data_IF_046091345478
#
_entry.id   IF_046091345478
#
_cell.length_a   1.000
_cell.length_b   1.000
_cell.length_c   1.000
_cell.angle_alpha   90.00
_cell.angle_beta   90.00
_cell.angle_gamma   90.00
#
_symmetry.space_group_name_H-M   'P 1'
#
loop_
_entity.id
_entity.type
_entity.pdbx_description
1 polymer ?
#
# COMPACT_ATOMS: atom_id res chain seq x y z
N UNK A 1 6.18 -73.49 -7.75
CA UNK A 1 7.76 -73.22 -7.59
C UNK A 1 7.58 -71.35 -8.24
N UNK A 2 8.02 -70.35 -8.01
CA UNK A 2 8.32 -69.17 -8.43
C UNK A 2 9.87 -68.99 -8.94
N UNK A 3 9.47 -68.48 -10.50
CA UNK A 3 10.31 -67.47 -11.05
C UNK A 3 9.77 -66.20 -11.85
N UNK A 4 10.16 -65.46 -11.29
CA UNK A 4 10.53 -64.07 -11.67
C UNK A 4 11.60 -63.73 -12.94
N UNK A 5 11.33 -62.90 -13.98
CA UNK A 5 12.17 -61.65 -14.99
C UNK A 5 11.35 -60.83 -15.30
N UNK A 6 11.26 -59.85 -14.60
CA UNK A 6 11.92 -59.06 -14.63
C UNK A 6 12.54 -58.01 -15.88
N UNK A 7 11.47 -57.37 -16.46
CA UNK A 7 12.00 -56.20 -17.28
C UNK A 7 13.26 -55.98 -18.17
N UNK A 8 12.72 -55.35 -19.46
CA UNK A 8 13.29 -54.14 -19.80
C UNK A 8 12.96 -53.69 -21.38
N UNK A 9 11.81 -52.89 -21.69
CA UNK A 9 12.50 -51.58 -22.73
C UNK A 9 11.09 -51.13 -22.74
N UNK A 10 11.27 -50.27 -22.00
CA UNK A 10 10.51 -48.99 -22.09
C UNK A 10 11.13 -47.98 -23.50
N UNK A 11 10.63 -47.77 -24.74
CA UNK A 11 10.71 -46.34 -24.94
C UNK A 11 9.94 -46.64 -25.92
N UNK A 12 8.66 -46.06 -26.23
CA UNK A 12 7.63 -45.41 -26.92
C UNK A 12 6.37 -44.47 -26.74
N UNK A 13 6.93 -43.44 -26.30
CA UNK A 13 5.66 -42.60 -25.78
C UNK A 13 6.18 -41.11 -26.27
N UNK A 14 6.08 -41.30 -28.17
CA UNK A 14 5.99 -39.95 -28.78
C UNK A 14 4.49 -38.98 -28.10
N UNK A 15 4.46 -38.21 -27.48
CA UNK A 15 3.22 -37.15 -27.67
C UNK A 15 4.04 -35.31 -27.07
N UNK A 16 4.60 -34.88 -27.99
CA UNK A 16 4.68 -33.38 -28.36
C UNK A 16 4.12 -32.20 -26.92
N UNK A 17 4.83 -31.81 -26.93
CA UNK A 17 4.22 -30.21 -26.61
C UNK A 17 3.76 -29.77 -25.52
N UNK A 18 4.65 -29.46 -24.21
CA UNK A 18 4.56 -28.23 -23.84
C UNK A 18 5.50 -27.85 -23.66
N UNK A 19 5.65 -27.21 -24.76
CA UNK A 19 6.43 -25.53 -24.46
C UNK A 19 5.19 -24.76 -23.47
N UNK A 20 5.74 -24.84 -21.75
CA UNK A 20 5.00 -24.15 -21.45
C UNK A 20 5.53 -21.80 -22.15
N UNK A 21 5.35 -21.85 -22.98
CA UNK A 21 5.52 -20.33 -23.02
C UNK A 21 4.66 -19.59 -21.86
N UNK A 22 5.90 -19.27 -20.92
CA UNK A 22 4.80 -18.54 -20.07
C UNK A 22 4.53 -16.70 -20.86
N UNK A 23 2.97 -16.92 -20.64
CA UNK A 23 2.00 -16.19 -21.18
C UNK A 23 2.96 -15.23 -20.88
N UNK A 24 3.29 -14.31 -21.68
CA UNK A 24 3.16 -12.93 -21.07
C UNK A 24 2.28 -12.11 -20.70
N UNK A 25 2.12 -12.12 -18.69
CA UNK A 25 0.92 -11.88 -18.55
C UNK A 25 1.00 -10.51 -19.32
N UNK A 26 0.08 -9.75 -19.89
CA UNK A 26 0.17 -8.36 -20.49
C UNK A 26 -0.78 -7.45 -19.11
N UNK A 27 -0.31 -7.29 -18.62
CA UNK A 27 -0.83 -6.09 -17.48
C UNK A 27 -1.17 -5.08 -18.36
N UNK A 28 -2.69 -5.11 -17.98
CA UNK A 28 -3.57 -3.75 -18.47
C UNK A 28 -3.40 -2.86 -17.21
N UNK A 29 -3.66 -1.55 -17.55
CA UNK A 29 -3.82 -0.67 -17.10
C UNK A 29 -4.29 -0.57 -15.71
N UNK A 30 -3.72 -1.64 -14.68
CA UNK A 30 -3.77 -1.58 -13.32
C UNK A 30 -3.56 -0.13 -12.26
N UNK A 31 -4.82 0.23 -11.57
CA UNK A 31 -4.89 1.22 -10.88
C UNK A 31 -3.69 1.58 -10.61
N UNK A 32 -3.48 2.86 -10.75
CA UNK A 32 -1.99 3.35 -10.57
C UNK A 32 -1.50 3.54 -9.44
N UNK A 33 -2.43 3.57 -8.31
CA UNK A 33 -2.72 4.00 -6.40
C UNK A 33 -2.20 3.09 -6.14
N UNK A 34 -1.94 2.89 -4.64
CA UNK A 34 -1.50 2.42 -3.51
C UNK A 34 -2.80 2.81 -2.30
N UNK A 35 -3.42 2.39 -2.02
CA UNK A 35 -4.49 2.66 -1.04
C UNK A 35 -3.70 2.23 0.68
N UNK A 36 -3.45 3.50 1.15
CA UNK A 36 -2.61 3.58 2.39
C UNK A 36 -3.99 4.23 3.52
N UNK A 37 -3.85 3.40 4.56
CA UNK A 37 -4.88 3.48 5.88
C UNK A 37 -4.34 3.82 6.98
N UNK A 38 -4.43 5.48 7.48
CA UNK A 38 -3.65 6.70 8.15
C UNK A 38 -4.52 6.82 9.81
N UNK A 39 -4.18 6.73 10.81
CA UNK A 39 -5.07 7.41 11.70
C UNK A 39 -3.26 8.55 12.20
N UNK A 40 -3.88 9.03 13.29
CA UNK A 40 -3.21 9.45 14.19
C UNK A 40 -3.89 9.82 15.85
N UNK A 41 -2.62 9.63 16.30
CA UNK A 41 -2.76 9.64 17.80
C UNK A 41 -1.59 10.35 18.66
N UNK A 42 -1.91 11.09 20.11
CA UNK A 42 -1.28 12.03 20.58
C UNK A 42 -0.19 10.65 21.31
N UNK A 43 0.61 11.33 21.78
CA UNK A 43 1.64 10.59 23.11
C UNK A 43 0.94 9.84 24.14
N UNK A 44 -0.20 9.74 24.12
CA UNK A 44 -0.78 9.37 25.31
C UNK A 44 -1.53 7.98 24.77
N UNK A 45 -1.73 7.29 23.17
CA UNK A 45 -2.37 6.74 22.89
C UNK A 45 -3.90 6.93 22.30
N UNK A 46 -4.22 8.58 22.18
CA UNK A 46 -5.91 9.16 22.40
C UNK A 46 -6.14 10.03 21.07
N UNK A 47 -7.36 9.16 20.62
CA UNK A 47 -7.17 9.73 18.92
C UNK A 47 -7.58 10.89 19.08
N UNK A 48 -6.80 11.36 17.62
CA UNK A 48 -6.64 12.99 17.40
C UNK A 48 -7.65 13.18 16.51
N UNK A 49 -8.41 12.66 16.05
CA UNK A 49 -9.21 12.57 14.42
C UNK A 49 -10.93 12.15 14.54
N UNK A 50 -10.94 11.13 15.76
CA UNK A 50 -12.30 10.49 15.26
C UNK A 50 -13.11 10.39 16.83
N UNK A 51 -12.97 10.99 17.38
CA UNK A 51 -13.54 11.51 18.94
C UNK A 51 -14.76 12.46 18.37
N UNK A 52 -15.62 12.42 19.49
CA UNK A 52 -16.97 12.87 19.59
C UNK A 52 -16.54 14.82 19.25
N UNK A 53 -15.64 15.00 20.00
CA UNK A 53 -14.69 16.37 20.30
C UNK A 53 -13.03 16.25 19.63
N UNK A 54 -12.86 15.95 18.30
CA UNK A 54 -11.46 15.71 17.87
C UNK A 54 -10.91 17.25 17.52
N UNK A 55 -9.75 16.86 18.31
CA UNK A 55 -8.51 18.35 17.83
C UNK A 55 -8.48 18.43 16.87
N UNK A 56 -8.09 17.67 15.75
CA UNK A 56 -8.25 17.84 14.49
C UNK A 56 -9.60 17.06 13.96
N UNK A 57 -10.71 17.84 13.41
CA UNK A 57 -11.47 16.42 12.78
C UNK A 57 -11.31 16.42 11.71
N UNK A 58 -11.97 14.85 11.13
CA UNK A 58 -11.14 14.40 9.94
C UNK A 58 -11.98 14.91 8.51
N UNK A 59 -12.88 15.51 9.09
CA UNK A 59 -13.58 16.27 7.94
C UNK A 59 -13.00 17.39 7.44
N UNK A 60 -12.46 17.81 8.29
CA UNK A 60 -11.58 19.58 8.15
C UNK A 60 -10.53 19.03 7.36
N UNK A 61 -9.90 17.69 7.18
CA UNK A 61 -8.74 17.71 6.85
C UNK A 61 -8.41 17.88 5.32
N UNK A 62 -7.70 18.45 5.10
CA UNK A 62 -6.84 18.68 3.42
C UNK A 62 -5.89 17.83 3.28
N UNK A 63 -5.90 16.77 1.78
CA UNK A 63 -4.44 15.98 1.50
C UNK A 63 -4.19 16.56 -0.12
N UNK A 64 -3.24 16.87 0.29
CA UNK A 64 -2.82 17.41 -1.11
C UNK A 64 -1.35 16.74 -1.62
N UNK A 65 -0.71 17.32 -2.81
CA UNK A 65 0.84 17.22 -3.15
C UNK A 65 1.08 18.36 -3.38
N UNK A 66 2.29 18.43 -3.91
CA UNK A 66 2.79 20.03 -4.02
C UNK A 66 3.46 19.19 -5.33
N UNK A 67 2.88 20.04 -6.52
CA UNK A 67 3.76 19.72 -7.48
C UNK A 67 5.19 20.73 -7.85
N UNK A 68 6.37 20.34 -9.02
CA UNK A 68 7.63 21.22 -9.56
C UNK A 68 7.18 22.20 -9.38
N UNK A 69 5.95 22.85 -9.89
CA UNK A 69 5.92 24.65 -10.07
C UNK A 69 5.02 25.28 -8.72
N UNK A 70 5.02 24.41 -7.54
CA UNK A 70 4.76 25.25 -6.50
C UNK A 70 3.11 24.45 -6.37
N UNK A 71 2.54 24.06 -7.11
CA UNK A 71 1.09 24.06 -6.93
C UNK A 71 0.56 22.80 -6.26
N UNK A 72 -0.68 22.88 -5.27
CA UNK A 72 -1.25 22.43 -4.87
C UNK A 72 -2.49 21.46 -5.73
N UNK A 73 -1.86 20.25 -5.73
CA UNK A 73 -3.11 19.27 -6.08
C UNK A 73 -3.33 18.36 -5.05
N UNK A 74 -4.83 18.28 -5.06
CA UNK A 74 -5.63 17.57 -4.43
C UNK A 74 -5.34 16.04 -4.32
N UNK A 75 -5.17 15.54 -3.13
CA UNK A 75 -5.30 14.10 -3.35
C UNK A 75 -6.69 13.35 -2.52
N UNK A 76 -7.07 12.48 -3.51
CA UNK A 76 -8.45 12.28 -3.21
C UNK A 76 -7.94 11.09 -1.92
N UNK A 77 -9.36 11.16 -0.61
CA UNK A 77 -9.09 10.10 0.32
C UNK A 77 -10.60 9.87 0.67
N UNK A 78 -10.97 8.95 1.43
CA UNK A 78 -12.03 8.46 2.25
C UNK A 78 -11.65 8.62 3.65
N UNK A 79 -13.04 8.47 4.48
CA UNK A 79 -12.68 8.62 5.90
C UNK A 79 -13.83 7.54 6.50
N UNK A 80 -13.28 6.84 7.34
CA UNK A 80 -13.71 5.15 7.62
C UNK A 80 -14.06 5.66 9.31
N UNK A 81 -15.02 6.45 10.36
CA UNK A 81 -14.95 6.57 11.38
C UNK A 81 -15.16 5.17 12.10
N UNK A 82 -15.92 4.11 11.67
CA UNK A 82 -16.36 3.40 12.74
C UNK A 82 -14.90 2.28 12.87
N UNK A 83 -14.18 2.69 11.60
CA UNK A 83 -12.54 1.31 11.84
C UNK A 83 -11.86 2.64 12.24
N UNK A 84 -12.10 3.97 12.45
CA UNK A 84 -10.90 4.91 12.67
C UNK A 84 -9.54 5.15 11.80
N UNK A 85 -9.68 5.43 10.57
CA UNK A 85 -9.09 5.90 9.93
C UNK A 85 -9.19 6.58 8.28
N UNK A 86 -8.09 7.33 7.79
CA UNK A 86 -8.46 7.89 6.80
C UNK A 86 -7.64 7.31 5.37
N UNK A 87 -8.45 6.83 4.66
CA UNK A 87 -7.85 5.66 3.48
C UNK A 87 -7.55 7.04 2.12
N UNK A 88 -5.98 7.02 1.97
CA UNK A 88 -5.23 7.69 1.16
C UNK A 88 -5.10 6.98 -0.07
N UNK A 89 -4.82 7.40 -1.28
CA UNK A 89 -4.68 6.50 -2.67
C UNK A 89 -3.33 7.52 -2.88
N UNK A 90 -2.09 6.47 -2.62
CA UNK A 90 -0.88 7.61 -3.22
C UNK A 90 -0.72 6.81 -4.11
N UNK A 91 0.08 7.68 -5.15
CA UNK A 91 0.56 7.19 -6.10
C UNK A 91 1.76 5.94 -5.96
N UNK A 92 1.99 5.00 -7.16
CA UNK A 92 3.24 3.84 -7.10
C UNK A 92 4.16 4.06 -7.23
N UNK A 93 4.88 5.44 -7.50
CA UNK A 93 6.51 5.83 -7.33
C UNK A 93 6.74 4.93 -6.38
N UNK A 94 8.25 4.74 -6.40
CA UNK A 94 9.25 4.01 -5.45
C UNK A 94 9.11 4.89 -4.57
N UNK A 95 8.87 6.21 -4.56
CA UNK A 95 9.06 7.22 -3.00
C UNK A 95 8.11 8.23 -3.52
N UNK A 96 7.41 9.17 -2.33
CA UNK A 96 6.52 10.33 -2.95
C UNK A 96 6.45 10.79 -1.75
N UNK A 97 6.10 11.99 -1.56
CA UNK A 97 5.54 13.19 -0.92
C UNK A 97 3.87 13.48 -1.04
N UNK A 98 3.34 13.76 0.03
CA UNK A 98 2.21 14.08 -0.02
C UNK A 98 1.79 14.92 1.40
N UNK A 99 0.41 16.13 1.09
CA UNK A 99 0.73 16.31 2.83
C UNK A 99 -0.95 16.48 2.99
N UNK A 100 -0.61 16.36 4.55
CA UNK A 100 -1.81 16.44 5.47
C UNK A 100 -2.38 17.69 6.05
N UNK A 101 -3.11 18.44 5.85
CA UNK A 101 -3.12 19.84 6.81
C UNK A 101 -4.54 19.37 7.79
N UNK A 102 -4.06 20.02 9.04
CA UNK A 102 -4.98 19.69 9.94
C UNK A 102 -5.62 20.17 10.23
N UNK A 103 -5.06 21.92 9.88
CA UNK A 103 -6.19 22.91 10.50
C UNK A 103 -4.74 24.52 9.86
N UNK A 104 -5.72 24.90 9.35
CA UNK A 104 -4.81 26.45 8.73
C UNK A 104 -3.71 26.29 9.96
N UNK A 105 -2.35 26.31 9.51
CA UNK A 105 -1.37 26.45 9.91
C UNK A 105 -0.43 25.00 10.18
N UNK A 106 -1.48 24.02 10.28
CA UNK A 106 -0.94 22.67 11.23
C UNK A 106 -0.88 21.94 9.75
N UNK A 107 0.17 21.74 9.07
CA UNK A 107 0.64 21.01 7.80
C UNK A 107 1.66 19.88 8.34
N UNK A 108 1.67 18.72 8.42
CA UNK A 108 1.94 17.54 7.83
C UNK A 108 2.59 17.27 6.90
N UNK A 109 4.11 16.57 6.53
CA UNK A 109 4.66 16.67 5.39
C UNK A 109 4.37 14.47 5.88
N UNK A 110 3.79 14.07 4.76
CA UNK A 110 3.98 12.25 4.45
C UNK A 110 4.54 11.96 3.76
N UNK A 111 6.29 11.37 3.72
CA UNK A 111 6.94 10.44 2.68
C UNK A 111 6.48 9.05 2.77
N UNK A 112 7.01 8.68 1.55
CA UNK A 112 6.40 7.10 1.56
C UNK A 112 7.64 6.80 0.93
N UNK A 113 7.86 5.13 0.77
CA UNK A 113 8.80 4.37 0.08
C UNK A 113 7.58 3.60 -0.58
N UNK A 114 7.43 3.00 -1.64
CA UNK A 114 6.77 1.48 -2.19
C UNK A 114 8.03 0.44 -2.63
N UNK A 115 7.71 -0.63 -2.64
CA UNK A 115 9.08 -1.03 -3.05
C UNK A 115 7.86 -2.65 -4.35
N UNK A 116 8.20 -3.06 -5.33
CA UNK A 116 7.45 -4.09 -6.02
C UNK A 116 6.93 -5.44 -5.27
N UNK A 117 6.49 -6.34 -5.17
CA UNK A 117 5.95 -7.19 -5.15
C UNK A 117 6.69 -8.23 -6.09
N UNK A 118 7.40 -8.97 -5.21
CA UNK A 118 8.55 -9.96 -6.62
C UNK A 118 7.28 -10.99 -6.40
N UNK A 119 6.51 -11.67 -5.94
CA UNK A 119 5.45 -12.30 -5.93
C UNK A 119 4.73 -12.17 -6.64
N UNK A 120 3.93 -11.08 -7.18
CA UNK A 120 2.93 -10.19 -7.96
C UNK A 120 3.00 -10.26 -9.44
N UNK A 121 2.97 -10.94 -10.71
CA UNK A 121 3.18 -10.46 -11.70
C UNK A 121 2.53 -9.03 -11.83
N UNK A 122 3.26 -8.26 -12.49
CA UNK A 122 2.57 -7.22 -12.60
C UNK A 122 2.74 -5.59 -11.96
N UNK A 123 3.57 -6.38 -10.65
CA UNK A 123 4.52 -5.32 -9.72
C UNK A 123 3.71 -4.96 -8.92
N UNK A 124 2.66 -5.26 -8.10
CA UNK A 124 1.50 -4.40 -7.77
C UNK A 124 3.31 -4.00 -6.71
N UNK A 125 2.35 -2.97 -6.02
CA UNK A 125 3.83 -1.83 -5.55
C UNK A 125 2.90 -2.13 -3.96
N UNK A 126 3.89 -2.16 -2.79
CA UNK A 126 3.73 -2.30 -1.49
C UNK A 126 4.38 -1.39 -0.99
N UNK A 127 3.36 -0.74 0.06
CA UNK A 127 4.12 0.19 0.70
C UNK A 127 5.12 -0.16 2.10
N UNK A 128 5.86 -0.03 1.92
CA UNK A 128 7.36 -0.13 3.03
C UNK A 128 7.61 0.68 4.13
N UNK A 129 7.14 2.02 3.98
CA UNK A 129 7.47 2.82 5.14
C UNK A 129 6.60 4.28 4.36
N UNK A 130 6.37 4.81 5.78
CA UNK A 130 5.31 6.08 5.96
C UNK A 130 5.80 7.05 6.76
N UNK A 131 6.43 7.98 6.78
CA UNK A 131 6.83 9.11 7.69
C UNK A 131 6.09 10.25 7.90
N UNK A 132 6.03 10.35 9.05
CA UNK A 132 5.23 11.82 9.52
C UNK A 132 6.64 13.17 9.97
N UNK A 133 6.90 13.92 8.78
CA UNK A 133 8.32 14.90 9.67
C UNK A 133 9.21 14.04 10.31
N UNK A 134 9.91 13.24 9.50
CA UNK A 134 10.87 12.51 9.70
C UNK A 134 10.76 11.37 10.61
N UNK A 135 9.64 11.49 11.24
CA UNK A 135 9.70 10.15 12.26
C UNK A 135 8.54 9.18 11.38
N UNK A 136 9.15 7.91 11.70
CA UNK A 136 8.32 6.50 11.09
C UNK A 136 7.04 6.38 11.80
N UNK A 137 5.87 6.19 10.90
CA UNK A 137 4.63 5.65 11.27
C UNK A 137 4.78 4.37 11.86
N UNK A 138 4.51 3.73 12.61
CA UNK A 138 4.22 2.24 13.22
C UNK A 138 3.11 1.58 12.47
N UNK A 139 3.25 0.70 11.96
CA UNK A 139 2.05 -0.40 11.41
C UNK A 139 1.81 -1.30 11.91
N UNK A 140 0.18 -1.11 11.92
CA UNK A 140 -0.78 -1.96 12.77
C UNK A 140 -1.22 -3.46 12.16
N UNK A 141 -0.45 -4.25 11.96
CA UNK A 141 -0.39 -5.51 11.10
C UNK A 141 -1.92 -5.98 11.33
N UNK A 142 -2.88 -5.52 12.48
CA UNK A 142 -4.27 -6.41 12.31
C UNK A 142 -5.20 -5.11 12.09
N UNK A 143 -5.32 -4.14 12.16
CA UNK A 143 -5.73 -3.37 11.57
C UNK A 143 -5.27 -2.67 10.27
N UNK A 144 -4.45 -2.94 9.76
CA UNK A 144 -3.75 -2.25 8.45
C UNK A 144 -3.55 -1.43 8.24
N UNK A 145 -3.51 -0.56 9.48
CA UNK A 145 -3.37 1.37 9.92
C UNK A 145 -1.94 1.59 9.91
N UNK A 146 -1.46 2.43 9.33
CA UNK A 146 -0.33 3.30 9.79
C UNK A 146 -0.62 4.33 10.90
N UNK A 147 0.29 4.25 12.13
CA UNK A 147 -0.36 5.33 12.97
C UNK A 147 0.83 6.40 12.99
N UNK A 148 0.51 7.60 13.14
CA UNK A 148 1.14 8.65 13.30
C UNK A 148 0.82 8.57 15.04
N UNK A 149 1.90 9.03 15.48
CA UNK A 149 2.36 9.74 17.17
C UNK A 149 2.40 11.10 17.16
N UNK A 150 2.28 11.98 17.50
CA UNK A 150 2.13 13.49 17.39
C UNK A 150 2.22 13.82 19.03
#
# INVERSE_FOLDING_TARGET
MKNYSILLLLSLIFVSANSCKKEKTICGQLDMLVLTKINYLDKDGKDLLFGDHPPYPAEDLKIYQILPNGQKLEVYFSINRNEKFIAVNIDRSESGTFYIELKPDLIDKITFRNEADKNIPCSAMILKELKHNDIAGQYDEKTQVWIFTK
#
